data_IF_201453736564
#
_entry.id   IF_201453736564
#
_cell.length_a   1.000
_cell.length_b   1.000
_cell.length_c   1.000
_cell.angle_alpha   90.00
_cell.angle_beta   90.00
_cell.angle_gamma   90.00
#
_symmetry.space_group_name_H-M   'P 1'
#
loop_
_entity.id
_entity.type
_entity.pdbx_description
1 polymer ?
#
# COMPACT_ATOMS: atom_id res chain seq x y z
N UNK A 1 70.23 15.26 -16.07
CA UNK A 1 70.45 14.20 -14.92
C UNK A 1 69.40 13.74 -14.77
N UNK A 2 68.87 12.46 -15.17
CA UNK A 2 67.69 11.79 -14.51
C UNK A 2 67.61 11.28 -13.20
N UNK A 3 66.58 11.76 -12.53
CA UNK A 3 66.44 11.33 -11.03
C UNK A 3 65.05 10.81 -11.11
N UNK A 4 64.97 9.37 -10.79
CA UNK A 4 63.96 7.81 -10.78
C UNK A 4 63.14 8.57 -9.71
N UNK A 5 61.97 8.02 -9.93
CA UNK A 5 60.88 8.25 -8.77
C UNK A 5 61.05 7.12 -8.08
N UNK A 6 60.95 7.23 -6.34
CA UNK A 6 61.16 7.01 -5.42
C UNK A 6 60.67 5.10 -5.46
N UNK A 7 61.53 4.54 -5.97
CA UNK A 7 61.17 2.83 -6.15
C UNK A 7 60.16 2.08 -5.28
N UNK A 8 59.44 1.42 -5.14
CA UNK A 8 58.68 0.42 -4.82
C UNK A 8 59.70 -0.25 -3.82
N UNK A 9 60.30 0.26 -2.98
CA UNK A 9 61.17 -0.89 -1.65
C UNK A 9 59.96 -1.48 -1.06
N UNK A 10 60.19 -2.75 -2.18
CA UNK A 10 59.47 -3.87 -1.05
C UNK A 10 60.95 -4.57 -0.28
N UNK A 11 61.13 -4.79 1.19
CA UNK A 11 62.13 -5.05 1.69
C UNK A 11 62.16 -4.08 3.46
N UNK A 12 61.71 -4.08 4.07
CA UNK A 12 61.83 -3.34 5.41
C UNK A 12 60.60 -3.70 6.24
N UNK A 13 60.45 -4.48 7.51
CA UNK A 13 60.20 -4.88 8.70
C UNK A 13 58.69 -4.91 8.70
N UNK A 14 58.05 -6.05 8.22
CA UNK A 14 56.76 -6.77 8.81
C UNK A 14 57.35 -6.75 10.64
N UNK A 15 56.83 -6.07 11.07
CA UNK A 15 57.09 -5.86 12.90
C UNK A 15 56.68 -4.65 13.53
N UNK A 16 55.54 -5.03 14.31
CA UNK A 16 54.31 -4.20 15.31
C UNK A 16 54.26 -2.44 14.32
N UNK A 17 54.93 -1.91 13.38
CA UNK A 17 54.40 -0.70 13.26
C UNK A 17 54.21 -0.70 11.67
N UNK A 18 53.54 -1.93 11.06
CA UNK A 18 52.95 -1.76 9.96
C UNK A 18 51.52 -0.81 10.90
N UNK A 19 51.16 0.22 9.71
CA UNK A 19 50.24 1.20 10.37
C UNK A 19 49.14 0.50 8.81
N UNK A 20 48.21 -0.41 9.69
CA UNK A 20 47.16 -1.02 8.79
C UNK A 20 46.56 0.43 8.18
N UNK A 21 46.98 0.92 6.48
CA UNK A 21 46.14 1.99 5.65
C UNK A 21 44.85 1.26 5.80
N UNK A 22 44.05 1.16 6.66
CA UNK A 22 42.21 0.91 6.79
C UNK A 22 41.87 1.59 5.95
N UNK A 23 41.10 1.04 4.47
CA UNK A 23 41.34 0.83 3.39
C UNK A 23 40.01 2.40 3.34
N UNK A 24 40.51 3.09 2.69
CA UNK A 24 40.03 4.83 2.12
C UNK A 24 38.12 4.30 2.52
N UNK A 25 37.22 4.98 3.41
CA UNK A 25 35.81 4.45 3.98
C UNK A 25 35.38 4.29 2.37
N UNK A 26 34.26 3.65 2.31
CA UNK A 26 32.94 3.70 0.96
C UNK A 26 32.39 4.68 1.41
N UNK A 27 32.75 5.70 0.16
CA UNK A 27 32.07 6.54 -0.25
C UNK A 27 30.46 6.67 -0.02
N UNK A 28 29.47 6.06 0.35
CA UNK A 28 28.12 5.85 0.45
C UNK A 28 27.40 7.39 0.14
N UNK A 29 28.11 8.75 -0.30
CA UNK A 29 27.46 9.88 -0.57
C UNK A 29 27.55 10.28 -1.66
N UNK A 30 28.30 9.09 -2.95
CA UNK A 30 28.99 9.48 -4.15
C UNK A 30 27.76 9.13 -4.84
N UNK A 31 27.01 8.14 -4.99
CA UNK A 31 25.85 7.75 -5.79
C UNK A 31 24.69 7.66 -5.36
N UNK A 32 24.18 8.73 -4.23
CA UNK A 32 22.69 8.66 -3.56
C UNK A 32 21.75 9.49 -4.60
N UNK A 33 22.16 10.26 -5.58
CA UNK A 33 21.27 10.86 -6.48
C UNK A 33 21.04 10.04 -7.79
N UNK A 34 20.23 9.91 -8.52
CA UNK A 34 20.08 9.36 -9.38
C UNK A 34 20.43 9.71 -11.09
N UNK A 35 21.61 9.73 -11.64
CA UNK A 35 22.26 9.71 -12.49
C UNK A 35 21.71 9.44 -14.23
N UNK A 36 22.33 10.48 -15.07
CA UNK A 36 21.89 10.14 -16.25
C UNK A 36 22.88 9.14 -17.00
N UNK A 37 22.23 8.92 -18.46
CA UNK A 37 23.40 7.50 -19.11
C UNK A 37 24.62 8.41 -19.27
N UNK A 38 24.41 9.67 -19.34
CA UNK A 38 26.15 10.78 -19.32
C UNK A 38 26.86 10.63 -18.03
N UNK A 39 26.09 10.44 -16.89
CA UNK A 39 27.25 10.54 -15.42
C UNK A 39 26.36 11.82 -15.03
N UNK A 40 25.65 12.61 -15.74
CA UNK A 40 25.18 14.13 -14.23
C UNK A 40 24.39 13.54 -13.42
N UNK A 41 24.45 14.37 -12.61
CA UNK A 41 23.15 13.96 -11.38
C UNK A 41 21.88 14.72 -11.96
N UNK A 42 20.98 13.98 -11.64
CA UNK A 42 19.72 14.31 -12.22
C UNK A 42 18.56 14.37 -10.78
N UNK A 43 17.96 15.79 -10.66
CA UNK A 43 17.48 15.79 -9.62
C UNK A 43 16.02 14.96 -9.94
N UNK A 44 15.69 14.51 -8.22
CA UNK A 44 14.36 13.28 -8.45
C UNK A 44 13.65 14.36 -8.14
N UNK A 45 13.19 15.63 -8.55
CA UNK A 45 11.80 16.63 -8.85
C UNK A 45 12.15 17.03 -10.01
N UNK A 46 12.94 16.60 -10.91
CA UNK A 46 12.99 17.84 -12.48
C UNK A 46 11.75 17.00 -13.02
N UNK A 47 10.68 17.74 -14.09
CA UNK A 47 10.09 17.13 -14.75
C UNK A 47 10.03 15.79 -16.04
N UNK A 48 11.42 15.99 -15.96
CA UNK A 48 12.01 14.78 -17.25
C UNK A 48 12.61 13.37 -16.02
N UNK A 49 12.82 13.40 -14.96
CA UNK A 49 13.10 12.44 -13.98
C UNK A 49 11.94 11.23 -14.42
N UNK A 50 10.82 10.98 -14.48
CA UNK A 50 9.67 10.53 -14.10
C UNK A 50 9.36 9.44 -16.12
N UNK A 51 9.80 10.34 -16.55
CA UNK A 51 9.87 9.89 -18.23
C UNK A 51 10.52 9.08 -18.75
N UNK A 52 11.55 8.86 -18.23
CA UNK A 52 13.09 8.03 -17.80
C UNK A 52 12.50 6.40 -17.51
N UNK A 53 11.61 6.48 -16.49
CA UNK A 53 11.77 5.03 -16.14
C UNK A 53 9.97 4.69 -16.94
N UNK A 54 9.52 5.38 -17.91
CA UNK A 54 8.14 5.01 -18.67
C UNK A 54 8.30 4.41 -19.78
N UNK A 55 9.51 3.81 -20.74
CA UNK A 55 9.88 3.18 -21.66
C UNK A 55 10.25 2.16 -21.61
N UNK A 56 9.51 0.81 -20.90
CA UNK A 56 9.40 -0.31 -21.19
C UNK A 56 7.84 -0.81 -20.90
N UNK A 57 7.34 -1.64 -21.72
CA UNK A 57 5.96 -1.97 -21.87
C UNK A 57 4.30 -1.32 -22.27
N UNK A 58 4.56 -1.34 -23.32
CA UNK A 58 2.52 -0.97 -24.19
C UNK A 58 1.42 -2.17 -23.67
N UNK A 59 0.56 -1.72 -23.96
CA UNK A 59 -0.83 -2.48 -24.30
C UNK A 59 -1.26 -3.56 -23.73
N UNK A 60 -2.66 -3.01 -23.05
CA UNK A 60 -3.73 -4.34 -23.55
C UNK A 60 -3.77 -5.44 -22.85
N UNK A 61 -4.68 -5.92 -21.75
CA UNK A 61 -5.90 -6.71 -21.52
C UNK A 61 -6.67 -7.06 -19.88
N UNK A 62 -7.59 -6.27 -20.45
CA UNK A 62 -8.62 -7.03 -20.12
C UNK A 62 -8.55 -8.80 -19.42
N UNK A 63 -8.43 -8.96 -17.56
CA UNK A 63 -8.50 -10.30 -17.34
C UNK A 63 -8.61 -10.02 -15.75
N UNK A 64 -9.67 -10.38 -14.93
CA UNK A 64 -9.66 -10.77 -13.80
C UNK A 64 -9.12 -12.20 -13.76
N UNK A 65 -7.93 -12.65 -13.13
CA UNK A 65 -7.89 -14.04 -12.11
C UNK A 65 -6.53 -14.03 -11.59
N UNK A 66 -6.71 -14.56 -10.24
CA UNK A 66 -6.23 -15.49 -9.10
C UNK A 66 -4.96 -16.30 -9.97
N UNK A 67 -3.30 -15.70 -10.04
CA UNK A 67 -2.53 -16.50 -10.01
C UNK A 67 -1.11 -16.35 -9.53
N UNK A 68 -1.05 -17.32 -8.36
CA UNK A 68 0.41 -17.27 -7.80
C UNK A 68 1.28 -17.58 -9.13
N UNK A 69 2.83 -16.94 -9.36
CA UNK A 69 3.73 -17.90 -9.67
C UNK A 69 5.14 -17.10 -9.57
N UNK A 70 5.71 -17.07 -9.02
CA UNK A 70 7.36 -17.47 -8.70
C UNK A 70 8.08 -18.08 -9.79
N UNK A 71 8.63 -16.53 -10.17
CA UNK A 71 9.67 -16.66 -11.31
C UNK A 71 10.88 -16.93 -11.11
N UNK A 72 11.93 -17.40 -10.58
CA UNK A 72 13.67 -17.21 -10.38
C UNK A 72 13.92 -17.43 -11.68
N UNK A 73 14.97 -16.44 -12.29
CA UNK A 73 15.93 -16.74 -13.40
C UNK A 73 16.67 -17.03 -12.75
N UNK A 74 17.24 -18.23 -12.91
CA UNK A 74 18.78 -18.70 -12.42
C UNK A 74 20.00 -18.29 -13.47
N UNK A 75 21.47 -18.28 -12.88
CA UNK A 75 22.14 -17.90 -12.98
C UNK A 75 23.65 -18.82 -12.46
N UNK A 76 23.56 -19.92 -13.66
CA UNK A 76 24.75 -20.83 -12.97
C UNK A 76 26.17 -20.81 -12.64
N UNK A 77 25.89 -21.46 -11.51
CA UNK A 77 27.95 -21.67 -11.59
C UNK A 77 28.17 -22.66 -10.21
N UNK A 78 28.16 -23.99 -10.69
CA UNK A 78 29.29 -25.37 -9.79
C UNK A 78 29.05 -24.94 -8.59
N UNK A 79 28.18 -26.04 -7.68
CA UNK A 79 28.39 -27.19 -6.72
C UNK A 79 27.88 -27.61 -6.22
N UNK A 80 27.74 -29.26 -6.28
CA UNK A 80 26.87 -30.47 -5.92
C UNK A 80 26.83 -30.88 -4.46
N UNK A 81 25.67 -31.07 -3.77
CA UNK A 81 25.08 -32.01 -2.17
C UNK A 81 25.62 -31.54 -1.47
N UNK A 82 25.98 -30.06 -1.33
CA UNK A 82 25.71 -29.32 -0.08
C UNK A 82 24.46 -28.65 0.32
N UNK A 83 23.67 -28.34 -0.64
CA UNK A 83 22.63 -27.02 -0.74
C UNK A 83 21.54 -27.70 -0.65
N UNK A 84 21.05 -28.84 -0.65
CA UNK A 84 19.60 -29.83 -0.23
C UNK A 84 19.43 -29.70 0.99
N UNK A 85 20.19 -30.09 1.85
CA UNK A 85 19.63 -29.85 3.77
C UNK A 85 19.77 -28.75 3.66
N UNK A 86 20.35 -27.29 3.12
CA UNK A 86 20.19 -26.05 3.43
C UNK A 86 19.32 -25.35 3.12
N UNK A 87 18.58 -26.07 1.76
CA UNK A 87 17.29 -25.31 1.30
C UNK A 87 15.82 -25.96 1.98
N UNK A 88 16.31 -27.30 2.57
CA UNK A 88 15.06 -27.78 3.02
C UNK A 88 14.65 -26.95 4.24
N UNK A 89 16.27 -26.53 5.07
CA UNK A 89 15.78 -25.74 6.39
C UNK A 89 15.72 -24.03 6.02
N UNK A 90 16.15 -23.52 5.30
CA UNK A 90 15.13 -22.53 4.60
C UNK A 90 13.82 -22.48 4.34
N UNK A 91 13.33 -23.63 3.71
CA UNK A 91 11.92 -23.48 3.18
C UNK A 91 11.10 -24.08 4.62
N UNK A 92 11.66 -25.02 5.36
CA UNK A 92 10.76 -25.12 6.69
C UNK A 92 11.05 -23.40 8.02
N UNK A 93 11.82 -23.05 8.03
CA UNK A 93 11.21 -21.19 8.56
C UNK A 93 10.98 -20.82 7.29
N UNK A 94 10.70 -20.29 6.27
CA UNK A 94 9.55 -20.02 5.41
C UNK A 94 8.56 -20.34 5.92
N UNK A 95 7.87 -21.47 6.09
CA UNK A 95 6.59 -22.48 5.99
C UNK A 95 6.02 -21.82 7.77
N UNK A 96 7.49 -22.20 8.53
CA UNK A 96 6.90 -21.84 9.38
C UNK A 96 6.58 -20.11 10.26
N UNK A 97 7.01 -18.97 9.47
CA UNK A 97 6.87 -17.80 9.16
C UNK A 97 5.69 -17.25 8.84
N UNK A 98 5.45 -18.40 7.43
CA UNK A 98 3.93 -18.28 6.78
C UNK A 98 3.30 -18.76 7.53
N UNK A 99 3.08 -19.88 8.61
CA UNK A 99 2.29 -20.34 9.64
C UNK A 99 1.73 -19.10 10.62
N UNK A 100 3.05 -18.67 10.92
CA UNK A 100 2.88 -17.72 12.22
C UNK A 100 1.57 -16.68 11.59
N UNK A 101 2.33 -16.25 10.28
CA UNK A 101 1.17 -14.73 9.94
C UNK A 101 -0.05 -15.09 9.69
N UNK A 102 -0.10 -16.34 9.24
CA UNK A 102 -1.79 -16.58 8.93
C UNK A 102 -2.34 -16.83 10.29
N UNK A 103 -2.03 -17.76 11.60
CA UNK A 103 -2.39 -17.73 12.54
C UNK A 103 -2.67 -16.49 13.25
N UNK A 104 -2.03 -15.51 13.16
CA UNK A 104 -2.32 -13.60 13.41
C UNK A 104 -3.49 -13.35 12.56
N UNK A 105 -3.52 -14.30 11.37
CA UNK A 105 -4.54 -13.11 10.60
C UNK A 105 -5.77 -14.53 10.86
N UNK A 106 -5.60 -15.30 10.98
CA UNK A 106 -6.81 -16.41 11.89
C UNK A 106 -7.36 -15.65 13.52
N UNK A 107 -6.34 -15.62 13.76
CA UNK A 107 -6.46 -14.88 15.32
C UNK A 107 -7.36 -13.22 15.48
N UNK A 108 -6.68 -12.52 14.38
CA UNK A 108 -7.63 -11.12 13.96
C UNK A 108 -8.77 -11.23 13.42
N UNK A 109 -8.93 -12.56 12.51
CA UNK A 109 -10.14 -12.22 11.67
C UNK A 109 -11.07 -13.30 12.48
N UNK A 110 -10.85 -14.28 13.73
CA UNK A 110 -11.66 -14.69 14.55
C UNK A 110 -12.42 -13.52 15.84
N UNK A 111 -11.42 -13.06 16.00
CA UNK A 111 -11.67 -11.69 16.69
C UNK A 111 -12.89 -10.76 15.97
N UNK A 112 -13.88 -11.44 16.64
CA UNK A 112 -15.47 -9.92 15.98
C UNK A 112 -15.06 -9.02 16.12
N UNK A 113 -14.99 -8.09 15.63
CA UNK A 113 -14.77 -6.20 15.68
C UNK A 113 -16.25 -5.98 15.93
N UNK A 114 -16.75 -5.39 17.15
CA UNK A 114 -18.06 -5.11 16.80
C UNK A 114 -18.19 -3.41 16.56
N UNK A 115 -19.20 -2.91 16.49
CA UNK A 115 -18.73 -1.45 16.23
C UNK A 115 -18.88 -0.43 17.32
N UNK A 116 -17.31 0.27 17.63
CA UNK A 116 -17.60 0.62 18.29
C UNK A 116 -15.44 0.43 19.28
N UNK A 117 -15.15 -0.89 18.86
CA UNK A 117 -13.84 -1.51 19.10
C UNK A 117 -12.94 -1.07 17.70
N UNK A 118 -11.92 0.16 18.37
CA UNK A 118 -10.90 0.78 17.67
C UNK A 118 -10.04 -0.42 17.81
N UNK A 119 -9.26 -0.91 16.53
CA UNK A 119 -8.12 -1.68 17.32
C UNK A 119 -7.50 -1.21 17.83
N UNK A 120 -7.06 -1.78 18.87
CA UNK A 120 -5.88 -1.56 20.20
C UNK A 120 -4.30 -1.58 19.36
N UNK A 121 -4.18 -0.30 19.00
CA UNK A 121 -2.53 -0.08 18.33
C UNK A 121 -1.68 -0.22 19.65
N UNK A 122 -1.68 -0.45 20.84
CA UNK A 122 -1.56 -0.43 22.22
C UNK A 122 -1.24 -1.85 22.94
N UNK A 123 -0.78 -3.23 21.64
CA UNK A 123 -1.02 -4.17 22.72
C UNK A 123 -0.06 -5.00 21.76
N UNK A 124 1.01 -4.48 21.02
CA UNK A 124 2.07 -4.93 20.53
C UNK A 124 3.21 -4.53 21.27
N UNK A 125 3.83 -5.34 22.51
CA UNK A 125 5.34 -6.07 22.39
C UNK A 125 6.26 -4.40 22.31
N UNK A 126 6.49 -4.12 23.49
CA UNK A 126 7.80 -3.24 24.12
C UNK A 126 8.63 -3.81 24.96
N UNK A 127 8.93 -5.27 24.69
CA UNK A 127 9.63 -6.09 25.70
C UNK A 127 11.18 -6.08 25.42
N UNK A 128 11.39 -4.94 24.16
CA UNK A 128 12.67 -4.97 23.61
C UNK A 128 13.46 -3.52 24.02
N UNK A 129 12.78 -2.60 24.00
CA UNK A 129 13.07 -1.40 24.46
C UNK A 129 13.71 -0.97 25.62
N UNK A 130 13.50 -1.65 26.68
CA UNK A 130 13.67 -1.25 27.80
C UNK A 130 15.75 -1.57 28.73
N UNK A 131 16.35 -1.92 27.17
CA UNK A 131 17.63 -2.39 27.17
C UNK A 131 18.25 -0.90 26.47
N UNK A 132 17.96 0.23 25.99
CA UNK A 132 18.12 1.21 25.64
C UNK A 132 18.35 2.91 26.31
N UNK A 133 19.50 3.52 26.27
CA UNK A 133 19.14 4.32 27.45
C UNK A 133 18.33 5.54 26.86
N UNK A 134 17.13 5.94 27.82
CA UNK A 134 16.04 6.29 27.76
C UNK A 134 16.32 8.14 27.06
N UNK A 135 15.60 8.21 25.85
CA UNK A 135 16.02 9.37 25.36
C UNK A 135 15.27 10.64 26.08
N UNK A 136 16.37 11.60 26.16
CA UNK A 136 16.31 12.94 27.62
C UNK A 136 14.33 13.55 27.17
N UNK A 137 13.97 13.29 25.54
CA UNK A 137 13.21 14.56 24.81
C UNK A 137 11.75 13.50 25.00
N UNK A 138 11.92 12.17 25.05
CA UNK A 138 11.11 11.13 25.35
C UNK A 138 10.70 10.56 26.94
N UNK A 139 11.55 11.23 27.71
CA UNK A 139 11.00 10.39 28.86
C UNK A 139 9.77 11.13 29.11
N UNK A 140 8.99 9.83 30.36
CA UNK A 140 7.80 10.27 31.06
C UNK A 140 7.66 11.80 31.84
N UNK A 141 9.09 11.76 31.89
CA UNK A 141 9.27 13.52 32.67
C UNK A 141 8.53 14.28 31.65
N UNK A 142 9.22 14.59 31.08
CA UNK A 142 8.57 15.83 29.96
C UNK A 142 6.96 15.71 29.30
N UNK A 143 6.60 14.53 29.64
CA UNK A 143 5.05 14.63 29.39
C UNK A 143 4.80 14.74 30.44
N UNK A 144 4.74 14.35 31.73
CA UNK A 144 4.25 14.96 33.15
C UNK A 144 4.45 16.74 32.67
N UNK A 145 5.34 17.35 32.33
CA UNK A 145 5.88 19.14 32.21
C UNK A 145 4.51 19.48 31.65
N UNK A 146 4.21 19.04 30.54
CA UNK A 146 3.09 19.45 28.80
C UNK A 146 1.71 19.38 29.69
N UNK A 147 1.66 17.90 30.71
CA UNK A 147 0.33 18.13 30.98
C UNK A 147 -0.21 19.07 32.54
N UNK A 148 0.87 19.43 32.64
CA UNK A 148 0.95 20.58 34.22
C UNK A 148 -0.04 22.13 34.03
N UNK A 149 -0.24 22.28 32.96
CA UNK A 149 -0.99 23.50 32.75
C UNK A 149 -2.74 23.02 32.71
N UNK A 150 -3.54 23.43 33.48
CA UNK A 150 -4.71 23.36 33.26
C UNK A 150 -5.28 24.42 31.66
N UNK A 151 -5.29 23.84 30.96
CA UNK A 151 -5.32 24.74 29.43
C UNK A 151 -7.08 25.53 29.79
N UNK A 152 -7.79 25.13 30.42
CA UNK A 152 -8.93 25.66 31.01
C UNK A 152 -8.55 27.25 31.95
N UNK A 153 -7.82 27.17 32.72
CA UNK A 153 -7.57 28.26 33.62
C UNK A 153 -6.72 29.58 32.80
N UNK A 154 -6.23 29.43 31.79
CA UNK A 154 -5.59 30.15 30.79
C UNK A 154 -6.54 30.53 30.26
N UNK A 155 -7.59 29.98 29.44
CA UNK A 155 -8.76 30.56 28.68
C UNK A 155 -10.10 30.89 29.40
N UNK A 156 -9.95 30.88 30.86
CA UNK A 156 -10.71 31.11 31.45
C UNK A 156 -10.31 33.03 31.80
N UNK A 157 -8.74 32.94 31.80
CA UNK A 157 -7.59 33.83 32.49
C UNK A 157 -7.97 34.97 30.65
N UNK A 158 -8.05 34.95 30.00
CA UNK A 158 -8.23 34.70 28.60
C UNK A 158 -9.62 35.39 28.17
N UNK A 159 -10.67 34.66 28.56
CA UNK A 159 -11.42 35.28 28.46
C UNK A 159 -12.77 36.64 29.43
N UNK A 160 -11.87 36.42 30.41
CA UNK A 160 -12.05 37.78 31.59
C UNK A 160 -11.93 38.86 31.42
N UNK A 161 -10.52 38.75 30.60
CA UNK A 161 -9.76 40.05 29.42
C UNK A 161 -10.82 40.69 28.86
N UNK A 162 -11.68 41.15 29.09
CA UNK A 162 -12.61 41.59 28.01
C UNK A 162 -12.57 43.32 27.09
N UNK A 163 -11.01 42.65 26.91
CA UNK A 163 -10.37 43.93 25.91
C UNK A 163 -10.52 43.61 24.76
N UNK A 164 -10.70 44.74 23.73
CA UNK A 164 -10.88 44.53 21.66
C UNK A 164 -9.84 44.44 21.60
N UNK A 165 -9.52 42.61 21.41
CA UNK A 165 -8.60 42.37 21.30
C UNK A 165 -7.86 43.28 19.99
N UNK A 166 -6.15 43.18 20.53
CA UNK A 166 -5.63 44.03 18.89
C UNK A 166 -6.16 43.92 17.76
N UNK A 167 -6.13 44.68 16.72
CA UNK A 167 -6.60 44.72 15.19
C UNK A 167 -6.38 43.75 14.88
N UNK A 168 -5.07 43.02 15.40
CA UNK A 168 -4.40 41.42 14.92
C UNK A 168 -5.18 40.55 15.23
N UNK A 169 -5.49 40.52 16.08
CA UNK A 169 -6.81 39.22 17.29
C UNK A 169 -8.03 39.43 16.39
N UNK A 170 -8.69 40.52 16.22
CA UNK A 170 -10.00 40.86 15.40
C UNK A 170 -9.97 39.98 13.55
N UNK A 171 -8.67 40.69 13.38
CA UNK A 171 -8.29 39.91 11.62
C UNK A 171 -8.28 38.49 12.09
N UNK A 172 -7.53 38.01 12.73
CA UNK A 172 -7.46 36.52 13.18
C UNK A 172 -8.45 35.67 13.37
N UNK A 173 -9.73 36.38 14.10
CA UNK A 173 -10.72 35.72 14.20
C UNK A 173 -11.59 35.69 13.14
N UNK A 174 -11.52 36.78 12.14
CA UNK A 174 -12.53 37.22 10.96
C UNK A 174 -11.80 36.06 10.25
N UNK A 175 -10.33 35.74 10.27
CA UNK A 175 -10.23 34.97 9.18
C UNK A 175 -10.05 33.52 9.48
N UNK A 176 -10.41 33.31 10.68
CA UNK A 176 -10.49 31.78 11.30
C UNK A 176 -12.06 31.61 10.25
N UNK A 177 -13.61 32.38 11.39
CA UNK A 177 -14.50 32.37 11.06
C UNK A 177 -15.40 32.44 9.41
N UNK A 178 -13.61 32.67 8.38
CA UNK A 178 -14.16 32.86 6.72
C UNK A 178 -13.44 31.05 6.96
N UNK A 179 -12.29 30.85 7.08
CA UNK A 179 -12.35 29.19 6.61
C UNK A 179 -13.19 28.46 7.51
N UNK A 180 -13.91 28.80 8.57
CA UNK A 180 -14.85 27.93 8.35
C UNK A 180 -15.99 27.87 7.87
N UNK A 181 -16.59 29.19 7.79
CA UNK A 181 -17.48 29.45 6.39
C UNK A 181 -17.44 28.57 5.14
N UNK A 182 -15.92 28.76 4.19
CA UNK A 182 -15.31 28.14 3.15
C UNK A 182 -16.01 26.76 3.75
N UNK A 183 -15.30 26.31 4.84
CA UNK A 183 -15.53 24.37 5.06
C UNK A 183 -16.91 23.77 5.29
N UNK A 184 -17.40 24.83 5.70
CA UNK A 184 -19.15 24.82 5.80
C UNK A 184 -20.15 25.03 4.53
N UNK A 185 -19.20 25.25 3.44
CA UNK A 185 -19.72 25.79 2.32
C UNK A 185 -19.39 24.41 1.62
N UNK A 186 -17.89 24.39 1.48
CA UNK A 186 -17.02 22.76 0.84
C UNK A 186 -18.10 21.65 1.27
N UNK A 187 -18.33 21.55 2.53
CA UNK A 187 -19.26 20.55 3.10
C UNK A 187 -20.53 20.60 2.08
N UNK A 188 -21.24 22.11 2.53
CA UNK A 188 -22.53 21.83 1.65
C UNK A 188 -22.73 21.35 0.04
N UNK A 189 -21.48 21.37 -0.53
CA UNK A 189 -21.20 21.45 -1.86
C UNK A 189 -21.17 22.40 -3.04
N UNK A 190 -21.25 23.74 -2.18
CA UNK A 190 -21.62 25.28 -2.81
C UNK A 190 -20.31 25.60 -3.18
N UNK A 191 -19.18 25.13 -2.81
CA UNK A 191 -17.79 25.50 -3.78
C UNK A 191 -17.68 25.14 -4.77
N UNK A 192 -16.74 25.67 -5.93
CA UNK A 192 -16.59 25.06 -7.27
C UNK A 192 -16.00 23.73 -7.35
N UNK A 193 -15.26 24.11 -6.40
CA UNK A 193 -14.36 22.41 -6.10
C UNK A 193 -15.66 21.35 -5.70
N UNK A 194 -16.42 21.67 -4.44
CA UNK A 194 -16.94 20.57 -4.49
C UNK A 194 -18.42 20.27 -5.60
N UNK A 195 -18.55 21.25 -6.07
CA UNK A 195 -19.52 21.19 -7.38
C UNK A 195 -18.92 20.48 -8.55
N UNK A 196 -17.92 20.38 -8.74
CA UNK A 196 -17.00 19.74 -9.76
C UNK A 196 -16.43 18.31 -8.95
N UNK A 197 -16.64 17.77 -7.82
CA UNK A 197 -16.51 16.24 -7.41
C UNK A 197 -17.59 15.81 -6.99
N UNK A 198 -18.80 16.52 -7.07
CA UNK A 198 -19.96 15.99 -6.86
C UNK A 198 -20.29 15.81 -8.72
N UNK A 199 -19.70 16.70 -9.90
CA UNK A 199 -20.45 16.28 -10.73
C UNK A 199 -19.19 14.95 -11.72
N UNK A 200 -18.04 15.07 -11.09
CA UNK A 200 -17.24 13.81 -11.05
C UNK A 200 -18.06 12.10 -10.64
N UNK A 201 -18.84 12.45 -9.46
CA UNK A 201 -19.56 11.03 -9.09
C UNK A 201 -20.58 10.83 -9.50
N UNK A 202 -21.36 11.91 -10.00
CA UNK A 202 -22.70 12.20 -11.10
C UNK A 202 -22.23 11.01 -12.14
N UNK A 203 -21.23 11.56 -13.27
CA UNK A 203 -20.85 10.58 -13.88
C UNK A 203 -20.43 9.32 -13.96
N UNK A 204 -20.01 9.09 -12.69
CA UNK A 204 -19.53 7.42 -12.23
C UNK A 204 -21.08 6.99 -12.01
N UNK A 205 -21.76 7.47 -11.27
CA UNK A 205 -23.02 6.97 -10.96
C UNK A 205 -23.93 6.51 -12.20
N UNK A 206 -23.66 7.83 -13.21
CA UNK A 206 -24.73 7.46 -14.70
C UNK A 206 -23.74 6.05 -15.01
N UNK A 207 -22.88 6.23 -15.28
CA UNK A 207 -21.63 4.85 -16.09
C UNK A 207 -22.13 3.51 -15.54
N UNK A 208 -22.07 3.74 -13.94
CA UNK A 208 -22.44 2.51 -13.50
C UNK A 208 -24.15 2.01 -13.33
N UNK A 209 -24.77 3.20 -13.82
CA UNK A 209 -25.95 2.88 -13.85
C UNK A 209 -26.41 2.40 -15.28
N UNK A 210 -25.60 2.80 -16.40
CA UNK A 210 -25.62 2.69 -17.59
C UNK A 210 -25.36 1.20 -18.08
N UNK A 211 -24.04 0.35 -17.58
CA UNK A 211 -24.11 -0.36 -16.97
C UNK A 211 -24.58 -1.96 -16.30
N UNK A 212 -25.51 -1.24 -15.44
CA UNK A 212 -25.93 -1.88 -14.64
C UNK A 212 -27.32 -1.95 -15.54
N UNK A 213 -28.04 -1.25 -16.13
CA UNK A 213 -28.83 -1.50 -17.40
C UNK A 213 -28.95 -2.31 -18.42
N UNK A 214 -27.56 -2.08 -19.01
CA UNK A 214 -27.01 -3.01 -19.77
C UNK A 214 -26.86 -4.84 -19.10
N UNK A 215 -26.91 -4.80 -18.47
CA UNK A 215 -26.57 -5.99 -17.45
C UNK A 215 -28.17 -6.38 -16.64
N UNK A 216 -28.59 -5.57 -16.91
CA UNK A 216 -30.59 -6.10 -16.93
C UNK A 216 -31.03 -6.24 -18.27
N UNK A 217 -30.73 -5.57 -19.22
CA UNK A 217 -31.35 -5.78 -20.57
C UNK A 217 -30.79 -7.06 -21.10
N UNK A 218 -29.53 -7.28 -21.02
CA UNK A 218 -28.92 -8.95 -21.63
C UNK A 218 -29.60 -10.04 -20.58
N UNK A 219 -29.71 -9.73 -19.19
CA UNK A 219 -30.11 -10.97 -18.61
C UNK A 219 -31.45 -10.74 -19.10
N UNK A 220 -32.19 -10.14 -19.06
CA UNK A 220 -33.36 -10.56 -19.92
C UNK A 220 -33.64 -10.78 -20.90
N UNK A 221 -32.74 -10.42 -22.11
CA UNK A 221 -33.22 -11.44 -23.30
C UNK A 221 -32.46 -12.33 -22.88
N UNK A 222 -31.14 -13.23 -22.46
CA UNK A 222 -30.90 -14.25 -21.91
C UNK A 222 -32.00 -14.93 -21.55
N UNK A 223 -32.77 -14.48 -20.26
CA UNK A 223 -34.24 -15.42 -19.98
C UNK A 223 -34.80 -16.06 -20.79
N UNK A 224 -35.03 -14.59 -21.83
CA UNK A 224 -35.95 -14.92 -22.76
C UNK A 224 -35.75 -15.46 -23.75
N UNK A 225 -34.41 -15.73 -24.26
CA UNK A 225 -33.90 -16.67 -25.45
C UNK A 225 -34.16 -18.10 -24.76
N UNK A 226 -33.63 -18.06 -23.39
CA UNK A 226 -33.77 -19.83 -22.50
C UNK A 226 -35.42 -19.85 -22.36
N UNK A 227 -36.38 -19.04 -22.03
CA UNK A 227 -37.73 -19.40 -21.88
C UNK A 227 -38.09 -20.20 -23.16
N UNK A 228 -38.14 -19.61 -24.47
CA UNK A 228 -38.44 -19.70 -25.63
C UNK A 228 -37.57 -21.03 -26.34
N UNK A 229 -36.30 -21.58 -25.86
CA UNK A 229 -35.92 -22.51 -25.59
C UNK A 229 -35.52 -23.98 -25.24
N UNK A 230 -36.51 -23.65 -24.31
CA UNK A 230 -37.15 -24.28 -22.92
C UNK A 230 -38.19 -24.93 -23.64
N UNK A 231 -39.27 -23.98 -23.65
CA UNK A 231 -40.39 -24.04 -24.40
C UNK A 231 -40.57 -25.22 -25.76
N UNK A 232 -39.51 -24.84 -26.77
CA UNK A 232 -39.41 -25.48 -27.77
C UNK A 232 -38.50 -27.19 -27.69
N UNK A 233 -37.54 -27.01 -26.06
CA UNK A 233 -37.42 -28.38 -25.87
C UNK A 233 -38.55 -29.34 -25.24
N UNK A 234 -39.30 -29.03 -24.53
CA UNK A 234 -40.34 -29.62 -23.79
C UNK A 234 -41.72 -29.55 -24.91
N UNK A 235 -41.66 -29.09 -25.88
CA UNK A 235 -42.90 -29.28 -27.08
C UNK A 235 -42.27 -30.58 -28.06
N UNK A 236 -40.93 -30.52 -28.24
CA UNK A 236 -39.83 -31.48 -28.74
C UNK A 236 -40.35 -32.85 -27.92
N UNK A 237 -39.93 -32.25 -26.49
CA UNK A 237 -40.12 -33.72 -26.18
C UNK A 237 -41.63 -34.17 -25.51
N UNK A 238 -42.55 -33.60 -25.59
CA UNK A 238 -44.05 -33.79 -25.45
C UNK A 238 -44.26 -34.29 -26.73
N UNK A 239 -43.87 -34.16 -27.52
CA UNK A 239 -43.96 -34.87 -29.49
C UNK A 239 -43.63 -35.96 -29.13
N UNK A 240 -42.09 -36.61 -28.71
CA UNK A 240 -41.29 -37.45 -28.75
C UNK A 240 -42.28 -38.73 -27.70
N UNK A 241 -42.70 -37.87 -26.77
CA UNK A 241 -43.29 -38.70 -25.73
C UNK A 241 -44.68 -39.54 -26.52
N UNK A 242 -45.30 -38.49 -27.27
CA UNK A 242 -46.94 -39.29 -27.65
C UNK A 242 -46.67 -39.84 -29.11
N UNK A 243 -45.45 -39.84 -29.63
CA UNK A 243 -44.87 -40.18 -30.97
C UNK A 243 -44.81 -41.87 -30.55
N UNK A 244 -43.77 -42.08 -29.25
CA UNK A 244 -43.45 -43.07 -28.37
C UNK A 244 -44.82 -44.13 -28.22
N UNK A 245 -44.73 -45.39 -28.91
CA UNK A 245 -46.11 -46.01 -28.76
C UNK A 245 -45.95 -46.46 -27.30
N UNK A 246 -46.65 -46.10 -26.34
CA UNK A 246 -47.04 -47.10 -25.22
C UNK A 246 -46.92 -48.57 -25.46
N UNK A 247 -45.83 -49.29 -25.15
CA UNK A 247 -45.58 -50.94 -24.59
C UNK A 247 -47.07 -51.30 -24.08
N UNK A 248 -48.10 -51.33 -24.90
CA UNK A 248 -49.24 -51.85 -24.51
C UNK A 248 -49.04 -53.77 -24.33
N UNK A 249 -48.38 -54.56 -23.24
CA UNK A 249 -48.95 -55.23 -23.23
C UNK A 249 -48.52 -56.34 -23.92
N UNK A 250 -47.28 -57.24 -23.88
CA UNK A 250 -47.09 -58.98 -24.40
C UNK A 250 -47.63 -59.19 -22.97
N UNK A 251 -48.80 -59.84 -23.39
CA UNK A 251 -49.69 -61.43 -22.44
C UNK A 251 -49.47 -62.11 -23.50
N UNK A 252 -49.35 -63.10 -22.93
CA UNK A 252 -49.10 -64.56 -23.58
C UNK A 252 -47.87 -64.69 -24.28
#
# INVERSE_FOLDING_TARGET
MAGAPPGTSSRGRGGKFKKYTRGGGKHFSRDIRPVDADGNEVSIWAADAKKKGENDDDEDTDSEEDSEEESDEDSEDEATTAAQAQAASREDRKAEKKARKEAAIAKTRAKTVEVGDMPSSDEEDSEDDDDMPANPNHSKASWNQAKGGNVEDITEGVANMGAPGSRREREALEAVAAKEKYMKLQAQGKTDDAKADLARLAIIREQRAAEAARRTAEREEKEATEKQKKAEFEAREARKKEAAPSKKGKKK
#
